data_IF_111104367424
#
_entry.id   IF_111104367424
#
_cell.length_a   1.000
_cell.length_b   1.000
_cell.length_c   1.000
_cell.angle_alpha   90.00
_cell.angle_beta   90.00
_cell.angle_gamma   90.00
#
_symmetry.space_group_name_H-M   'P 1'
#
loop_
_entity.id
_entity.type
_entity.pdbx_description
1 polymer ?
#
# COMPACT_ATOMS: atom_id res chain seq x y z
N UNK A 1 -7.48 6.92 -14.11
CA UNK A 1 -9.50 8.18 -13.82
C UNK A 1 -8.51 9.27 -14.21
N UNK A 2 -9.76 9.51 -14.96
CA UNK A 2 -9.29 10.52 -15.89
C UNK A 2 -9.18 12.07 -15.03
N UNK A 3 -9.54 12.21 -14.15
CA UNK A 3 -9.01 14.14 -12.95
C UNK A 3 -8.28 13.40 -11.62
N UNK A 4 -8.05 12.41 -11.60
CA UNK A 4 -7.13 12.26 -10.26
C UNK A 4 -6.59 10.69 -10.37
N UNK A 5 -5.15 11.04 -9.81
CA UNK A 5 -4.13 9.86 -10.28
C UNK A 5 -4.34 9.04 -8.43
N UNK A 6 -4.40 7.87 -8.60
CA UNK A 6 -4.67 6.95 -7.50
C UNK A 6 -3.42 7.52 -6.60
N UNK A 7 -2.20 8.26 -7.00
CA UNK A 7 -1.03 8.87 -5.84
C UNK A 7 -1.62 9.57 -4.56
N UNK A 8 -2.50 10.52 -5.83
CA UNK A 8 -2.57 12.00 -5.31
C UNK A 8 -3.79 11.56 -4.35
N UNK A 9 -4.91 10.88 -4.92
CA UNK A 9 -5.96 10.29 -3.90
C UNK A 9 -4.97 9.34 -2.62
N UNK A 10 -4.55 9.02 -2.63
CA UNK A 10 -3.73 8.81 -1.51
C UNK A 10 -3.23 9.77 -0.22
N UNK A 11 -2.23 10.64 -0.78
CA UNK A 11 -2.16 11.67 -0.39
C UNK A 11 -2.96 12.78 0.18
N UNK A 12 -4.00 12.62 0.00
CA UNK A 12 -5.52 13.15 0.32
C UNK A 12 -6.26 13.32 1.49
N UNK A 13 -5.61 11.80 1.87
CA UNK A 13 -6.29 10.84 3.01
C UNK A 13 -5.65 11.47 4.29
N UNK A 14 -5.72 11.82 5.10
CA UNK A 14 -5.21 11.71 6.66
C UNK A 14 -4.67 10.54 7.89
N UNK A 15 -5.80 9.58 7.01
CA UNK A 15 -5.40 8.24 7.83
C UNK A 15 -5.52 7.00 6.62
N UNK A 16 -4.57 7.15 5.65
CA UNK A 16 -4.39 6.28 4.85
C UNK A 16 -4.52 4.91 5.12
N UNK A 17 -5.18 3.38 4.67
CA UNK A 17 -5.27 2.38 4.66
C UNK A 17 -3.67 2.09 4.19
N UNK A 18 -3.41 0.61 4.68
CA UNK A 18 -2.65 -0.49 4.17
C UNK A 18 -3.06 -0.12 2.36
N UNK A 19 -2.12 0.56 1.60
CA UNK A 19 -2.26 0.38 0.14
C UNK A 19 -1.60 -0.65 -0.41
N UNK A 20 -2.12 -1.36 -1.83
CA UNK A 20 -0.58 -2.02 -2.37
C UNK A 20 -0.84 -1.19 -4.06
N UNK A 21 -0.25 -0.88 -4.62
CA UNK A 21 -0.12 0.06 -5.79
C UNK A 21 0.18 -1.06 -7.01
N UNK A 22 -0.85 -0.93 -8.20
CA UNK A 22 -0.84 -1.69 -9.43
C UNK A 22 -0.45 -0.37 -10.54
N UNK A 23 0.99 -0.60 -11.05
CA UNK A 23 1.12 0.11 -12.19
C UNK A 23 1.98 -0.51 -12.59
N UNK A 24 2.03 0.21 -14.18
CA UNK A 24 2.64 -0.47 -15.85
C UNK A 24 4.09 0.20 -15.78
N UNK A 25 3.70 1.50 -15.25
CA UNK A 25 5.50 1.92 -15.15
C UNK A 25 6.16 2.19 -13.50
N UNK A 26 7.48 2.02 -13.24
CA UNK A 26 7.91 2.27 -12.50
C UNK A 26 8.48 3.29 -11.39
N UNK A 27 7.93 4.74 -12.62
CA UNK A 27 8.29 6.05 -11.85
C UNK A 27 7.52 6.10 -10.78
N UNK A 28 6.04 5.54 -10.95
CA UNK A 28 5.07 6.01 -9.26
C UNK A 28 5.52 4.85 -8.71
N UNK A 29 6.26 3.78 -8.73
CA UNK A 29 6.60 3.06 -8.21
C UNK A 29 7.61 3.88 -6.79
N UNK A 30 8.02 4.82 -7.34
CA UNK A 30 9.10 5.32 -6.38
C UNK A 30 8.48 6.33 -5.70
N UNK A 31 7.38 7.24 -6.51
CA UNK A 31 6.49 7.99 -5.54
C UNK A 31 5.71 7.23 -4.60
N UNK A 32 5.27 5.78 -4.73
CA UNK A 32 4.11 5.65 -3.91
C UNK A 32 4.84 5.16 -2.99
N UNK A 33 6.21 4.73 -3.31
CA UNK A 33 6.96 4.71 -1.68
C UNK A 33 7.17 5.71 -0.95
N UNK A 34 7.23 7.34 -1.92
CA UNK A 34 7.22 8.34 -0.88
C UNK A 34 5.93 8.46 -0.06
N UNK A 35 5.23 8.05 -0.26
CA UNK A 35 3.57 7.94 0.73
C UNK A 35 2.96 6.64 1.17
N UNK A 36 4.11 5.80 1.65
CA UNK A 36 4.53 4.71 2.49
C UNK A 36 3.29 4.10 2.51
N UNK A 37 3.52 3.55 0.94
CA UNK A 37 2.41 2.14 0.68
C UNK A 37 3.12 1.06 0.99
N UNK A 38 2.53 0.02 1.09
CA UNK A 38 3.12 -1.74 1.81
C UNK A 38 3.67 -1.96 1.11
N UNK A 39 3.44 -1.97 -0.43
CA UNK A 39 4.22 -2.35 -1.66
C UNK A 39 3.81 -1.90 -2.85
N UNK A 40 4.55 -2.60 -4.41
CA UNK A 40 4.15 -2.16 -5.32
C UNK A 40 3.95 -2.71 -6.26
N UNK A 41 3.59 -3.58 -7.36
CA UNK A 41 3.09 -4.32 -8.00
C UNK A 41 3.37 -3.91 -9.84
N UNK A 42 4.03 -4.40 -10.46
CA UNK A 42 4.69 -4.34 -11.95
C UNK A 42 3.64 -4.90 -12.67
N UNK A 43 3.22 -4.11 -13.82
CA UNK A 43 2.15 -5.18 -14.63
C UNK A 43 2.97 -5.38 -16.15
N UNK A 44 3.25 -6.69 -15.98
CA UNK A 44 1.72 -7.94 -15.64
C UNK A 44 2.43 -8.28 -14.24
N UNK A 45 1.34 -8.74 -13.33
CA UNK A 45 1.25 -8.84 -11.59
C UNK A 45 1.43 -10.28 -12.24
N UNK A 46 3.14 -10.80 -11.82
CA UNK A 46 3.24 -12.31 -11.37
C UNK A 46 2.72 -12.30 -10.09
N UNK A 47 2.02 -13.76 -9.87
CA UNK A 47 1.79 -14.36 -8.94
C UNK A 47 2.40 -14.53 -7.51
N UNK A 48 3.80 -14.81 -7.60
CA UNK A 48 4.50 -14.97 -6.60
C UNK A 48 4.71 -13.53 -5.72
N UNK A 49 4.62 -12.22 -6.61
CA UNK A 49 4.81 -11.04 -6.02
C UNK A 49 3.82 -10.66 -5.58
N UNK A 50 1.89 -10.70 -6.20
CA UNK A 50 0.95 -10.25 -5.85
C UNK A 50 1.31 -11.30 -4.07
N UNK A 51 1.68 -12.35 -3.93
CA UNK A 51 1.39 -13.23 -2.96
C UNK A 51 1.85 -12.88 -1.89
N UNK A 52 3.09 -12.40 -1.87
CA UNK A 52 4.02 -11.77 -0.85
C UNK A 52 4.06 -10.24 -0.62
N UNK A 53 3.58 -9.93 -1.48
CA UNK A 53 2.99 -8.22 -1.33
C UNK A 53 1.30 -7.78 0.10
N UNK A 54 0.76 -9.35 -0.38
CA UNK A 54 -0.49 -9.44 0.40
C UNK A 54 -0.30 -9.57 1.54
N UNK A 55 1.06 -10.75 1.56
CA UNK A 55 1.22 -11.30 2.92
C UNK A 55 2.17 -10.21 3.85
N UNK A 56 2.69 -9.55 2.93
CA UNK A 56 3.64 -7.95 4.23
C UNK A 56 2.22 -7.00 4.25
N UNK A 57 1.17 -6.93 3.59
CA UNK A 57 0.27 -6.18 4.39
C UNK A 57 -0.48 -6.85 5.51
N UNK A 58 -1.20 -7.94 5.14
CA UNK A 58 -1.63 -8.67 5.96
C UNK A 58 -0.82 -8.58 7.35
N UNK A 59 0.73 -9.11 7.41
CA UNK A 59 1.85 -8.30 8.69
C UNK A 59 1.63 -7.28 8.97
N UNK A 60 1.47 -6.27 8.54
CA UNK A 60 1.25 -5.00 9.32
C UNK A 60 -0.25 -4.81 9.62
N UNK A 61 -1.04 -5.26 9.00
CA UNK A 61 -2.35 -4.87 9.92
C UNK A 61 -2.08 -5.69 10.68
N UNK A 62 -1.93 -6.74 11.47
CA UNK A 62 -1.52 -7.28 12.69
C UNK A 62 -0.85 -6.57 13.79
N UNK A 63 0.13 -6.24 13.20
CA UNK A 63 0.39 -5.38 13.87
C UNK A 63 0.18 -3.91 14.73
N UNK A 64 -0.45 -3.55 13.84
CA UNK A 64 -1.58 -2.13 13.73
C UNK A 64 -2.70 -2.77 14.74
N UNK A 65 -3.19 -3.61 14.58
CA UNK A 65 -4.39 -4.01 15.71
C UNK A 65 -3.55 -3.94 16.76
N UNK A 66 -2.79 -5.27 17.24
CA UNK A 66 -2.16 -5.26 18.50
C UNK A 66 -1.49 -4.00 19.07
N UNK A 67 -1.07 -3.37 18.43
CA UNK A 67 -0.98 -2.31 19.07
C UNK A 67 -1.94 -1.23 19.55
N UNK A 68 -3.30 -1.23 18.67
CA UNK A 68 -4.14 -0.67 19.45
C UNK A 68 -4.85 -0.88 20.67
N UNK A 69 -4.51 -2.81 20.64
CA UNK A 69 -5.14 -3.26 22.13
C UNK A 69 -4.50 -3.29 23.02
N UNK A 70 -3.19 -2.81 22.83
CA UNK A 70 -1.85 -3.13 24.16
C UNK A 70 -2.35 -1.87 24.69
N UNK A 71 -2.79 -0.84 24.21
CA UNK A 71 -2.79 0.55 24.71
C UNK A 71 -4.02 1.15 25.46
N UNK A 72 -4.78 -0.03 25.58
CA UNK A 72 -6.57 0.23 26.04
C UNK A 72 -6.29 -0.40 27.35
N UNK A 73 -5.41 -0.93 28.40
CA UNK A 73 -4.93 -1.27 29.90
C UNK A 73 -4.58 0.26 30.81
#
# INVERSE_FOLDING_TARGET
MPYLTGLEFLEQLENPPLCILTTAYSEYALEGYRLQVVDYLLKPIAFNRFYQAVNKAQQQFIVSEKMKKKFCF
#
